data_IF_442055449538
#
_entry.id   IF_442055449538
#
_cell.length_a   1.000
_cell.length_b   1.000
_cell.length_c   1.000
_cell.angle_alpha   90.00
_cell.angle_beta   90.00
_cell.angle_gamma   90.00
#
_symmetry.space_group_name_H-M   'P 1'
#
loop_
_entity.id
_entity.type
_entity.pdbx_description
1 polymer ?
#
# COMPACT_ATOMS: atom_id res chain seq x y z
N UNK A 1 -22.66 -8.98 -14.47
CA UNK A 1 -22.36 -9.08 -13.56
C UNK A 1 -21.19 -10.22 -12.78
N UNK A 2 -21.86 -11.04 -13.18
CA UNK A 2 -20.47 -12.74 -13.08
C UNK A 2 -19.85 -12.74 -13.89
N UNK A 3 -19.45 -12.12 -15.14
CA UNK A 3 -18.57 -12.37 -16.02
C UNK A 3 -17.14 -11.07 -15.53
N UNK A 4 -17.21 -10.13 -15.17
CA UNK A 4 -16.22 -9.13 -14.23
C UNK A 4 -15.78 -9.89 -12.61
N UNK A 5 -16.85 -10.79 -12.44
CA UNK A 5 -15.91 -11.55 -11.06
C UNK A 5 -15.02 -12.24 -11.19
N UNK A 6 -15.70 -13.38 -12.37
CA UNK A 6 -14.71 -14.48 -12.46
C UNK A 6 -13.59 -14.09 -13.44
N UNK A 7 -13.33 -12.76 -14.31
CA UNK A 7 -12.09 -11.96 -14.82
C UNK A 7 -11.42 -12.00 -13.50
N UNK A 8 -11.89 -10.94 -12.54
CA UNK A 8 -10.84 -10.52 -11.38
C UNK A 8 -10.35 -11.78 -10.30
N UNK A 9 -10.85 -12.40 -10.08
CA UNK A 9 -10.63 -13.94 -9.58
C UNK A 9 -9.59 -14.49 -10.40
N UNK A 10 -9.77 -14.70 -11.63
CA UNK A 10 -8.69 -15.52 -12.87
C UNK A 10 -7.52 -14.31 -12.59
N UNK A 11 -7.35 -12.95 -12.83
CA UNK A 11 -6.26 -12.31 -12.76
C UNK A 11 -5.69 -12.28 -11.47
N UNK A 12 -6.46 -12.58 -10.10
CA UNK A 12 -5.80 -12.45 -8.86
C UNK A 12 -4.86 -14.11 -8.87
N UNK A 13 -5.34 -14.60 -8.92
CA UNK A 13 -4.77 -15.84 -9.24
C UNK A 13 -3.52 -15.97 -10.00
N UNK A 14 -3.82 -15.52 -11.23
CA UNK A 14 -2.13 -15.70 -11.88
C UNK A 14 -1.04 -14.76 -11.44
N UNK A 15 -1.70 -13.59 -11.00
CA UNK A 15 -0.29 -12.45 -10.52
C UNK A 15 -0.14 -12.81 -9.31
N UNK A 16 -1.07 -13.55 -8.25
CA UNK A 16 -0.20 -13.80 -7.11
C UNK A 16 0.53 -15.52 -7.47
N UNK A 17 0.38 -15.49 -8.48
CA UNK A 17 1.23 -17.48 -8.95
C UNK A 17 2.79 -16.19 -9.44
N UNK A 18 2.49 -15.74 -10.27
CA UNK A 18 3.70 -14.79 -11.36
C UNK A 18 4.34 -14.05 -10.08
N UNK A 19 3.89 -13.67 -8.63
CA UNK A 19 4.60 -12.80 -7.93
C UNK A 19 5.55 -13.54 -7.14
N UNK A 20 4.71 -14.97 -6.84
CA UNK A 20 5.47 -16.10 -5.67
C UNK A 20 6.90 -16.75 -6.48
N UNK A 21 6.72 -16.46 -8.27
CA UNK A 21 7.63 -16.86 -8.64
C UNK A 21 9.29 -15.76 -8.35
N UNK A 22 9.26 -14.87 -8.47
CA UNK A 22 9.92 -13.79 -7.71
C UNK A 22 10.99 -13.82 -6.85
N UNK A 23 12.15 -14.25 -7.43
CA UNK A 23 13.21 -14.28 -5.67
C UNK A 23 13.37 -13.10 -5.29
N UNK A 24 13.65 -13.00 -3.96
CA UNK A 24 14.04 -11.88 -3.37
C UNK A 24 14.57 -10.56 -3.68
N UNK A 25 15.67 -11.13 -4.43
CA UNK A 25 16.86 -10.30 -5.48
C UNK A 25 15.64 -9.48 -6.48
N UNK A 26 14.99 -9.93 -7.13
CA UNK A 26 14.16 -9.48 -7.73
C UNK A 26 12.99 -9.10 -7.65
N UNK A 27 12.56 -8.85 -6.32
CA UNK A 27 11.62 -7.97 -5.58
C UNK A 27 12.40 -6.79 -5.18
N UNK A 28 13.81 -7.15 -4.50
CA UNK A 28 14.27 -5.78 -4.06
C UNK A 28 15.06 -4.61 -5.26
N UNK A 29 15.21 -5.73 -6.66
CA UNK A 29 15.22 -4.59 -7.88
C UNK A 29 14.17 -4.02 -8.58
N UNK A 30 12.98 -5.01 -8.60
CA UNK A 30 12.07 -4.42 -8.95
C UNK A 30 11.18 -2.59 -8.01
N UNK A 31 11.27 -3.25 -6.44
CA UNK A 31 10.96 -1.87 -5.83
C UNK A 31 11.78 -1.06 -6.18
N UNK A 32 13.26 -1.09 -6.15
CA UNK A 32 14.36 0.18 -6.54
C UNK A 32 13.95 0.30 -7.71
N UNK A 33 13.90 0.16 -8.64
CA UNK A 33 13.19 0.89 -10.37
C UNK A 33 11.85 1.50 -10.01
N UNK A 34 11.10 0.67 -9.12
CA UNK A 34 9.48 1.54 -8.67
C UNK A 34 9.62 3.14 -7.95
N UNK A 35 10.72 2.95 -7.31
CA UNK A 35 11.60 3.70 -6.34
C UNK A 35 11.71 4.97 -6.67
N UNK A 36 13.07 4.68 -8.01
CA UNK A 36 13.59 5.21 -8.76
C UNK A 36 12.69 6.25 -9.72
N UNK A 37 11.17 5.38 -10.41
CA UNK A 37 10.32 6.33 -11.37
C UNK A 37 8.95 6.74 -10.35
N UNK A 38 8.90 6.43 -8.63
CA UNK A 38 8.30 7.69 -8.25
C UNK A 38 9.09 9.22 -8.09
N UNK A 39 10.44 8.78 -7.84
CA UNK A 39 11.37 10.13 -7.64
C UNK A 39 10.99 10.95 -9.09
N UNK A 40 10.39 10.44 -10.00
CA UNK A 40 10.55 11.77 -11.22
C UNK A 40 9.02 12.18 -10.74
N UNK A 41 8.00 11.94 -10.22
CA UNK A 41 6.92 12.36 -9.98
C UNK A 41 6.82 13.57 -9.12
N UNK A 42 6.07 14.77 -9.61
CA UNK A 42 6.26 16.04 -8.61
C UNK A 42 4.89 15.57 -7.42
N UNK A 43 5.22 14.75 -6.37
CA UNK A 43 4.51 14.58 -5.25
C UNK A 43 5.26 14.42 -3.74
N UNK A 44 6.16 15.06 -4.02
CA UNK A 44 7.37 15.03 -3.01
C UNK A 44 7.22 16.03 -1.82
N UNK A 45 6.56 17.30 -2.74
CA UNK A 45 5.71 18.17 -1.70
C UNK A 45 4.83 18.35 -0.80
N UNK A 46 4.16 17.19 -0.91
CA UNK A 46 3.16 16.91 0.16
C UNK A 46 3.44 17.03 1.66
N UNK A 47 2.47 16.75 2.33
CA UNK A 47 2.92 16.81 4.01
C UNK A 47 2.46 15.56 4.41
N UNK A 48 1.10 14.96 4.01
CA UNK A 48 0.67 14.02 4.46
C UNK A 48 0.43 12.50 3.47
N UNK A 49 1.04 11.01 3.82
CA UNK A 49 1.53 10.63 3.31
C UNK A 49 0.68 9.03 3.98
N UNK A 50 0.03 8.29 3.03
CA UNK A 50 -0.22 6.99 3.65
C UNK A 50 0.59 6.05 2.49
N UNK A 51 1.33 4.78 2.96
CA UNK A 51 1.97 3.82 2.14
C UNK A 51 1.31 2.63 3.10
N UNK A 52 1.80 1.34 3.02
CA UNK A 52 1.16 0.50 2.95
C UNK A 52 3.10 -0.42 3.32
N UNK A 53 3.25 -1.34 4.50
CA UNK A 53 4.13 -2.08 5.09
C UNK A 53 4.17 -3.34 4.00
N UNK A 54 5.36 -3.46 3.55
CA UNK A 54 5.40 -4.36 2.39
C UNK A 54 4.89 -5.87 3.64
N UNK A 55 4.36 -6.89 2.60
CA UNK A 55 4.01 -8.27 3.01
C UNK A 55 5.47 -8.99 2.03
N UNK A 56 6.51 -9.26 2.94
CA UNK A 56 7.38 -10.07 2.15
C UNK A 56 6.94 -11.79 1.78
N UNK A 57 5.79 -12.11 2.09
CA UNK A 57 5.56 -13.25 2.31
C UNK A 57 4.73 -13.37 0.95
N UNK A 58 4.14 -12.66 0.36
CA UNK A 58 3.53 -11.88 -1.29
C UNK A 58 3.84 -11.21 -1.99
N UNK A 59 5.60 -11.11 -1.73
CA UNK A 59 6.70 -10.47 -2.65
C UNK A 59 6.34 -9.25 -2.84
N UNK A 60 5.50 -8.19 -2.35
CA UNK A 60 5.46 -7.16 -2.35
C UNK A 60 6.12 -6.15 -2.72
N UNK A 61 5.70 -4.86 -3.54
CA UNK A 61 6.88 -4.00 -3.43
C UNK A 61 7.45 -3.67 -2.25
N UNK A 62 8.50 -3.27 -2.06
CA UNK A 62 8.90 -2.73 -0.85
C UNK A 62 8.76 -1.09 -0.50
N UNK A 63 8.60 -0.78 0.48
CA UNK A 63 8.01 0.29 0.83
C UNK A 63 8.87 1.43 1.70
N UNK A 64 9.84 0.16 2.48
CA UNK A 64 11.02 0.95 3.50
C UNK A 64 11.50 2.26 2.84
N UNK A 65 12.01 2.08 1.27
CA UNK A 65 13.22 3.69 0.95
C UNK A 65 12.07 4.40 1.06
N UNK A 66 10.68 4.46 0.35
CA UNK A 66 9.82 5.36 -0.02
C UNK A 66 9.89 6.05 2.06
N UNK A 67 9.15 5.22 2.48
CA UNK A 67 8.82 5.58 3.91
C UNK A 67 9.98 6.75 4.56
N UNK A 68 11.26 5.80 4.70
CA UNK A 68 12.02 6.47 4.92
C UNK A 68 12.77 8.21 4.69
N UNK A 69 12.44 8.28 2.83
CA UNK A 69 12.07 9.36 2.50
C UNK A 69 11.73 9.90 3.08
N UNK A 70 10.44 9.61 3.13
CA UNK A 70 9.24 10.90 3.80
C UNK A 70 9.65 11.39 5.38
N UNK A 71 10.31 10.26 5.86
CA UNK A 71 10.79 10.69 7.54
C UNK A 71 12.03 11.64 7.34
N UNK A 72 13.06 11.30 6.15
CA UNK A 72 13.59 12.27 5.57
C UNK A 72 13.39 14.11 5.54
N UNK A 73 12.56 14.08 5.41
CA UNK A 73 11.64 15.45 4.49
C UNK A 73 11.06 15.40 5.96
N UNK A 74 11.03 15.18 7.06
CA UNK A 74 9.96 15.51 7.77
C UNK A 74 8.08 15.50 7.69
N UNK A 75 8.25 14.05 6.43
CA UNK A 75 6.50 13.87 6.26
C UNK A 75 5.89 13.35 7.60
N UNK A 76 4.79 13.82 7.40
CA UNK A 76 3.21 12.83 7.89
C UNK A 76 3.12 11.84 7.39
N UNK A 77 3.71 10.21 8.06
CA UNK A 77 3.48 9.27 7.23
C UNK A 77 2.56 8.17 8.06
N UNK A 78 1.59 7.87 7.15
CA UNK A 78 0.50 7.14 7.85
C UNK A 78 0.29 5.71 7.30
N UNK A 79 0.23 4.02 7.84
CA UNK A 79 0.23 3.02 7.40
C UNK A 79 -1.43 2.27 7.84
N UNK A 80 -1.57 1.47 7.50
CA UNK A 80 -2.71 0.80 7.54
C UNK A 80 -2.50 -0.01 9.09
N UNK A 81 -3.68 -0.40 9.77
CA UNK A 81 -3.62 -1.23 10.75
C UNK A 81 -5.33 -2.09 10.44
N UNK A 82 -5.20 -3.09 10.42
CA UNK A 82 -6.58 -3.81 10.32
C UNK A 82 -7.59 -4.03 11.87
N UNK A 83 -8.81 -3.75 11.41
CA UNK A 83 -9.57 -3.44 12.51
C UNK A 83 -10.98 -3.58 12.44
N UNK A 84 -10.81 -5.04 12.36
CA UNK A 84 -12.29 -5.90 12.14
C UNK A 84 -12.03 -6.38 10.49
N UNK A 85 -13.29 -5.97 9.77
CA UNK A 85 -13.63 -5.42 8.49
C UNK A 85 -12.91 -4.11 7.58
N UNK A 86 -12.15 -3.23 8.88
CA UNK A 86 -11.58 -1.74 8.13
C UNK A 86 -10.37 -1.49 8.18
N UNK A 87 -9.78 -0.90 7.93
CA UNK A 87 -8.05 -0.58 8.09
C UNK A 87 -8.64 0.93 8.97
N UNK A 88 -8.40 1.17 10.06
CA UNK A 88 -7.40 2.15 10.41
C UNK A 88 -6.31 2.53 10.13
N UNK A 89 -6.28 4.01 10.35
CA UNK A 89 -4.96 4.70 9.74
C UNK A 89 -4.07 5.11 10.79
N UNK A 90 -2.47 4.64 10.90
CA UNK A 90 -1.95 5.29 12.16
C UNK A 90 -0.67 5.97 11.78
N UNK A 91 -0.63 6.93 12.47
CA UNK A 91 0.93 8.33 12.17
C UNK A 91 1.86 6.99 12.59
N UNK A 92 3.09 6.79 12.10
CA UNK A 92 4.27 6.63 12.41
C UNK A 92 5.64 7.13 12.28
N UNK A 93 6.22 7.02 13.23
CA UNK A 93 7.44 7.68 13.39
C UNK A 93 8.98 6.64 13.16
N UNK A 94 9.96 7.01 13.65
CA UNK A 94 11.00 6.15 13.20
C UNK A 94 11.16 4.86 14.59
N UNK A 95 10.42 5.55 15.62
CA UNK A 95 10.62 4.69 16.92
C UNK A 95 9.25 3.94 16.98
N UNK A 96 8.17 3.80 15.89
CA UNK A 96 7.04 2.91 15.82
C UNK A 96 7.73 1.72 16.17
N UNK A 97 7.40 0.94 17.09
CA UNK A 97 7.34 -0.64 17.15
C UNK A 97 5.58 -1.06 16.39
N UNK A 98 6.30 -2.40 15.66
CA UNK A 98 5.82 -3.16 15.13
C UNK A 98 5.36 -4.43 15.51
N UNK A 99 4.17 -5.10 15.18
CA UNK A 99 3.94 -6.61 15.65
C UNK A 99 3.07 -7.26 14.05
N UNK A 100 3.55 -9.06 14.13
CA UNK A 100 2.83 -8.87 13.05
C UNK A 100 1.27 -9.73 13.29
N UNK A 101 0.03 -8.95 12.41
CA UNK A 101 -1.02 -9.56 12.51
C UNK A 101 -1.30 -11.39 12.18
N UNK A 102 -2.54 -11.85 12.31
CA UNK A 102 -2.84 -13.00 11.77
C UNK A 102 -2.64 -13.18 10.27
N UNK A 103 -2.81 -12.96 9.82
CA UNK A 103 -1.90 -12.81 7.98
C UNK A 103 -0.52 -12.37 7.76
N UNK A 104 0.68 -12.22 9.08
CA UNK A 104 1.73 -12.15 8.75
C UNK A 104 2.14 -10.49 8.57
N UNK A 105 1.22 -9.57 8.46
CA UNK A 105 1.35 -8.04 7.95
C UNK A 105 1.67 -7.97 9.34
N UNK A 106 2.75 -6.89 9.09
CA UNK A 106 3.12 -5.64 10.11
C UNK A 106 2.53 -5.00 10.65
N UNK A 107 1.88 -4.12 11.25
CA UNK A 107 1.03 -3.31 12.14
C UNK A 107 1.72 -2.53 13.24
N UNK A 108 1.58 -1.50 12.87
CA UNK A 108 1.92 -0.70 14.59
C UNK A 108 1.33 -1.33 15.80
N UNK A 109 2.44 -1.35 17.07
CA UNK A 109 1.71 -1.92 18.25
C UNK A 109 0.65 -0.87 18.52
N UNK A 110 1.28 0.13 19.53
CA UNK A 110 0.38 1.25 19.81
C UNK A 110 0.27 2.57 18.79
N UNK A 111 -0.97 3.14 18.91
CA UNK A 111 -1.22 4.01 17.66
C UNK A 111 -2.58 4.39 17.85
N UNK A 112 -2.49 5.72 18.22
CA UNK A 112 -4.15 6.35 18.06
C UNK A 112 -4.71 6.62 16.30
N UNK A 113 -6.12 6.22 16.05
CA UNK A 113 -6.44 6.30 14.94
C UNK A 113 -5.94 7.47 14.41
N UNK A 114 -5.73 7.79 13.17
CA UNK A 114 -6.10 9.08 12.81
C UNK A 114 -7.15 9.50 11.62
N UNK A 115 -7.51 10.53 11.52
CA UNK A 115 -8.19 11.05 10.46
C UNK A 115 -7.39 10.92 9.10
N UNK A 116 -8.35 9.97 8.26
CA UNK A 116 -7.85 9.67 6.88
C UNK A 116 -7.89 10.86 5.69
N UNK A 117 -8.99 12.09 6.44
CA UNK A 117 -9.60 12.84 5.13
C UNK A 117 -8.08 14.08 5.27
N UNK A 118 -7.04 14.15 5.91
CA UNK A 118 -5.68 14.77 5.71
C UNK A 118 -4.70 13.83 4.70
N UNK A 119 -5.07 12.55 4.39
CA UNK A 119 -4.17 12.61 3.43
C UNK A 119 -4.21 12.94 2.17
N UNK A 120 -2.67 13.17 1.72
CA UNK A 120 -2.70 13.64 0.40
C UNK A 120 -2.31 13.10 -1.13
N UNK A 121 -1.29 11.83 -0.62
CA UNK A 121 -1.11 11.16 -1.34
C UNK A 121 -1.31 9.20 -0.44
N UNK A 122 -1.55 8.56 -1.33
CA UNK A 122 -1.87 7.28 -0.49
C UNK A 122 -0.88 6.33 -2.15
N UNK A 123 -0.05 5.76 -1.46
CA UNK A 123 0.53 4.46 -1.85
C UNK A 123 -0.61 3.05 -1.68
N UNK A 124 -1.24 2.85 -2.86
CA UNK A 124 -2.07 1.36 -2.58
C UNK A 124 -1.58 0.44 -3.41
N UNK A 125 -1.41 -0.67 -2.36
CA UNK A 125 -0.52 -2.19 -2.72
C UNK A 125 -1.74 -3.19 -3.75
N UNK A 126 -1.44 -3.03 -5.00
CA UNK A 126 -2.30 -4.35 -5.98
C UNK A 126 -1.26 -5.36 -6.65
N UNK A 127 -2.25 -6.37 -7.41
CA UNK A 127 -1.56 -7.22 -8.12
C UNK A 127 -1.21 -6.62 -9.69
N UNK A 128 -2.35 -6.18 -9.46
CA UNK A 128 -2.71 -5.64 -11.20
C UNK A 128 -3.31 -4.61 -11.77
N UNK A 129 -3.18 -4.01 -12.75
CA UNK A 129 -3.98 -2.88 -12.66
C UNK A 129 -4.30 -2.64 -14.97
N UNK A 130 -5.27 -1.42 -14.80
CA UNK A 130 -5.22 -1.41 -16.29
C UNK A 130 -4.92 0.00 -16.88
N UNK A 131 -5.37 0.27 -18.02
CA UNK A 131 -4.78 1.60 -18.64
C UNK A 131 -5.77 2.73 -17.96
N UNK A 132 -6.90 2.01 -17.73
CA UNK A 132 -7.94 3.27 -17.18
C UNK A 132 -8.13 3.38 -15.48
N UNK A 133 -6.55 2.58 -14.80
CA UNK A 133 -6.86 2.78 -13.63
C UNK A 133 -7.55 1.83 -12.52
N UNK A 134 -8.02 1.02 -13.12
CA UNK A 134 -8.50 -0.05 -12.75
C UNK A 134 -7.58 -1.03 -11.91
N UNK A 135 -8.23 -1.33 -10.63
CA UNK A 135 -6.95 -2.41 -9.95
C UNK A 135 -7.48 -3.30 -9.49
N UNK A 136 -6.72 -4.84 -9.70
CA UNK A 136 -7.01 -5.85 -8.66
C UNK A 136 -6.12 -6.20 -7.79
N UNK A 137 -6.53 -6.06 -6.41
CA UNK A 137 -6.06 -6.25 -5.05
C UNK A 137 -6.28 -7.69 -4.28
N UNK A 138 -5.76 -8.21 -3.14
CA UNK A 138 -5.32 -9.20 -2.80
C UNK A 138 -7.07 -10.11 -2.34
N UNK A 139 -8.13 -9.61 -2.25
CA UNK A 139 -9.48 -9.46 -2.29
C UNK A 139 -10.09 -9.26 -0.56
N UNK A 140 -9.19 -8.96 0.10
CA UNK A 140 -9.95 -8.56 1.76
C UNK A 140 -10.62 -7.12 1.29
N UNK A 141 -10.90 -6.36 0.24
CA UNK A 141 -11.84 -5.56 -0.10
C UNK A 141 -11.39 -4.02 1.02
N UNK A 142 -10.32 -4.14 1.94
CA UNK A 142 -10.19 -3.28 2.32
C UNK A 142 -9.70 -2.10 2.14
N UNK A 143 -9.05 -1.99 1.00
CA UNK A 143 -8.50 -0.46 0.06
C UNK A 143 -9.96 -0.23 -0.52
N UNK A 144 -10.60 -0.66 -1.13
CA UNK A 144 -12.09 -0.51 -2.13
C UNK A 144 -12.88 0.01 -0.34
N UNK A 145 -12.84 -0.21 0.55
CA UNK A 145 -13.93 0.54 1.22
C UNK A 145 -13.11 2.14 1.89
N UNK A 146 -11.68 1.39 2.19
CA UNK A 146 -10.95 2.73 2.53
C UNK A 146 -10.57 4.08 1.69
N UNK A 147 -10.54 3.50 0.18
CA UNK A 147 -10.68 4.66 -0.67
C UNK A 147 -11.81 5.17 -1.44
N UNK A 148 -12.59 4.50 -0.66
CA UNK A 148 -14.23 5.07 -1.19
C UNK A 148 -14.73 5.74 0.08
N UNK A 149 -14.07 5.96 1.52
CA UNK A 149 -14.55 6.57 2.54
C UNK A 149 -13.62 7.74 2.52
N UNK A 150 -12.96 8.18 2.12
CA UNK A 150 -12.05 9.05 1.45
C UNK A 150 -13.10 10.16 0.81
N UNK A 151 -12.94 11.35 1.86
CA UNK A 151 -13.78 12.61 1.46
C UNK A 151 -13.02 13.73 0.53
N UNK A 152 -11.02 13.20 0.41
CA UNK A 152 -10.81 14.46 -0.10
C UNK A 152 -9.79 14.13 -1.93
N UNK A 153 -9.41 14.67 -2.36
CA UNK A 153 -8.77 14.57 -3.78
C UNK A 153 -7.28 14.05 -3.12
N UNK A 154 -7.24 13.05 -2.73
CA UNK A 154 -6.02 12.50 -2.70
C UNK A 154 -5.35 11.54 -3.57
N UNK A 155 -4.30 11.93 -4.16
CA UNK A 155 -3.70 11.27 -5.54
C UNK A 155 -3.49 9.47 -4.84
N UNK A 156 -3.96 8.96 -5.84
CA UNK A 156 -3.97 7.08 -5.45
C UNK A 156 -2.62 6.88 -5.98
N UNK A 157 -2.14 6.40 -6.01
CA UNK A 157 -0.90 5.80 -6.74
C UNK A 157 -0.69 4.19 -6.47
N UNK A 158 -0.90 3.50 -7.56
CA UNK A 158 -0.50 1.99 -7.19
C UNK A 158 1.03 1.31 -7.39
N UNK A 159 1.17 0.70 -6.64
CA UNK A 159 2.52 -0.23 -6.60
C UNK A 159 2.46 -1.06 -6.18
#
# INVERSE_FOLDING_TARGET
MLMINNNKLFLRQLFKKERSLLSPNQVKTSSKLIFKNLMTLNIWEKNFYHSFLSNVLNNEVETNEIINLLFKKNKRVFVPKILGTNLIHIEINKNTSYSKNQLGIREPVNSSKSNPDLLEIIFVPLLAFDKQGDRVGYGGGYYDKFLGDIKNNALKIGL
#
